data_IF_432650700971
#
_entry.id   IF_432650700971
#
_cell.length_a   1.000
_cell.length_b   1.000
_cell.length_c   1.000
_cell.angle_alpha   90.00
_cell.angle_beta   90.00
_cell.angle_gamma   90.00
#
_symmetry.space_group_name_H-M   'P 1'
#
loop_
_entity.id
_entity.type
_entity.pdbx_description
1 polymer ?
#
# COMPACT_ATOMS: atom_id res chain seq x y z
N UNK A 1 -3.46 13.11 37.93
CA UNK A 1 -3.50 13.97 37.14
C UNK A 1 -3.73 14.02 35.89
N UNK A 2 -4.84 14.87 34.84
CA UNK A 2 -5.22 14.50 33.77
C UNK A 2 -4.37 14.51 32.80
N UNK A 3 -4.39 13.02 32.18
CA UNK A 3 -3.49 12.86 31.07
C UNK A 3 -3.61 13.43 29.71
N UNK A 4 -2.97 14.83 29.67
CA UNK A 4 -2.61 15.58 28.77
C UNK A 4 -2.26 14.87 27.19
N UNK A 5 -3.16 14.49 26.09
CA UNK A 5 -3.12 14.15 24.82
C UNK A 5 -2.31 14.65 23.91
N UNK A 6 -1.09 14.47 23.31
CA UNK A 6 -0.28 15.21 22.39
C UNK A 6 -0.99 15.01 20.95
N UNK A 7 -0.42 15.75 20.23
CA UNK A 7 -0.61 15.38 18.92
C UNK A 7 0.09 14.32 17.98
N UNK A 8 -0.25 13.57 17.12
CA UNK A 8 0.39 12.15 17.10
C UNK A 8 1.91 12.98 15.84
N UNK A 9 1.36 14.38 15.34
CA UNK A 9 2.35 14.93 14.26
C UNK A 9 3.26 15.94 14.56
N UNK A 10 3.22 16.43 15.21
CA UNK A 10 4.02 17.68 16.23
C UNK A 10 4.15 17.79 17.38
N UNK A 11 3.51 17.07 18.35
CA UNK A 11 3.97 16.69 20.11
C UNK A 11 3.16 17.91 20.73
N UNK A 12 2.56 19.03 19.84
CA UNK A 12 1.43 19.68 20.43
C UNK A 12 0.55 19.23 22.18
N UNK A 13 0.63 20.18 22.97
CA UNK A 13 -0.91 19.56 23.91
C UNK A 13 -1.63 19.65 23.06
N UNK A 14 -2.71 18.60 22.73
CA UNK A 14 -3.95 18.87 22.46
C UNK A 14 -5.68 19.12 23.54
N UNK A 15 -5.18 20.13 24.64
CA UNK A 15 -5.61 21.02 25.76
C UNK A 15 -7.09 21.34 24.98
N UNK A 16 -8.41 21.31 25.45
CA UNK A 16 -9.30 21.89 24.44
C UNK A 16 -10.00 21.79 23.32
N UNK A 17 -9.18 20.64 22.81
CA UNK A 17 -9.64 19.86 21.76
C UNK A 17 -10.54 18.70 22.13
N UNK A 18 -11.31 18.23 21.10
CA UNK A 18 -12.38 17.25 20.75
C UNK A 18 -11.71 15.93 21.78
N UNK A 19 -12.28 15.52 22.30
CA UNK A 19 -11.86 14.17 23.08
C UNK A 19 -11.25 12.93 22.12
N UNK A 20 -11.80 13.21 20.65
CA UNK A 20 -11.29 11.65 19.79
C UNK A 20 -10.50 13.10 18.68
N UNK A 21 -10.04 14.03 18.98
CA UNK A 21 -8.82 14.52 18.48
C UNK A 21 -7.44 14.18 18.79
N UNK A 22 -6.91 13.48 17.33
CA UNK A 22 -5.43 12.73 17.42
C UNK A 22 -4.70 13.53 17.04
N UNK A 23 -4.59 14.90 16.08
CA UNK A 23 -3.53 15.78 15.51
C UNK A 23 -4.63 17.23 16.17
N UNK A 24 -3.48 18.35 16.27
CA UNK A 24 -4.07 19.93 16.83
C UNK A 24 -4.66 20.35 15.41
N UNK A 25 -4.47 20.08 14.26
CA UNK A 25 -5.03 20.47 12.88
C UNK A 25 -4.98 20.04 11.37
N UNK A 26 -5.17 20.70 10.62
CA UNK A 26 -5.24 20.07 8.96
C UNK A 26 -3.98 19.78 8.59
N UNK A 27 -3.01 20.53 8.82
CA UNK A 27 -1.53 20.47 8.22
C UNK A 27 -1.20 18.97 9.08
N UNK A 28 -1.37 18.87 10.54
CA UNK A 28 -0.90 17.64 11.31
C UNK A 28 -1.64 16.33 10.72
N UNK A 29 -2.77 16.78 10.05
CA UNK A 29 -3.90 15.55 9.93
C UNK A 29 -3.24 15.16 8.11
N UNK A 30 -2.75 16.52 7.76
CA UNK A 30 -2.08 15.86 6.27
C UNK A 30 -0.51 15.44 6.30
N UNK A 31 -0.20 15.42 7.58
CA UNK A 31 1.73 14.74 7.09
C UNK A 31 1.11 13.28 7.88
N UNK A 32 0.16 13.32 8.86
CA UNK A 32 -0.15 12.08 9.30
C UNK A 32 -0.72 10.63 8.08
N UNK A 33 -1.99 11.92 7.00
CA UNK A 33 -2.17 10.95 6.27
C UNK A 33 -0.94 9.98 4.78
N UNK A 34 -0.14 11.01 4.83
CA UNK A 34 1.01 11.01 3.69
C UNK A 34 1.70 10.35 4.33
N UNK A 35 2.46 9.96 5.86
CA UNK A 35 3.30 8.52 6.48
C UNK A 35 2.56 7.59 6.87
N UNK A 36 1.03 7.11 6.39
CA UNK A 36 0.49 6.62 6.56
C UNK A 36 0.06 5.82 4.82
N UNK A 37 0.16 7.01 4.19
CA UNK A 37 0.05 6.11 2.80
C UNK A 37 1.43 5.21 2.40
N UNK A 38 0.94 3.87 1.93
CA UNK A 38 2.32 3.04 0.81
C UNK A 38 2.48 4.19 0.03
N UNK A 39 3.81 3.95 -0.60
CA UNK A 39 4.38 4.96 -1.49
C UNK A 39 4.00 3.88 -2.88
N UNK A 40 2.67 4.00 -3.47
CA UNK A 40 2.78 3.18 -5.07
C UNK A 40 3.30 3.73 -5.89
N UNK A 41 4.53 3.33 -6.19
CA UNK A 41 5.19 4.03 -7.68
C UNK A 41 4.74 2.85 -8.86
N UNK A 42 4.46 3.97 -9.84
CA UNK A 42 3.88 3.17 -10.59
C UNK A 42 4.90 2.83 -11.80
N UNK A 43 5.33 1.18 -12.36
CA UNK A 43 6.19 0.79 -12.94
C UNK A 43 5.62 0.59 -14.53
N UNK A 44 6.45 1.36 -15.34
CA UNK A 44 6.20 0.76 -16.84
C UNK A 44 7.03 0.07 -17.56
N UNK A 45 6.62 -1.45 -17.65
CA UNK A 45 7.28 -2.79 -18.41
C UNK A 45 7.37 -2.72 -19.98
N UNK A 46 8.25 -2.85 -20.57
CA UNK A 46 8.07 -3.01 -22.04
C UNK A 46 8.39 -4.28 -22.35
N UNK A 47 7.97 -4.94 -22.76
CA UNK A 47 7.93 -6.45 -23.38
C UNK A 47 8.07 -6.65 -25.11
N UNK A 48 9.00 -7.44 -25.14
CA UNK A 48 8.48 -8.02 -26.69
C UNK A 48 7.02 -8.45 -26.57
N UNK A 49 6.25 -9.25 -28.10
CA UNK A 49 5.36 -9.96 -27.75
C UNK A 49 5.60 -11.49 -27.46
N UNK A 50 6.53 -12.22 -27.61
CA UNK A 50 6.65 -13.58 -27.47
C UNK A 50 7.39 -13.29 -25.67
N UNK A 51 7.56 -12.44 -25.47
CA UNK A 51 8.09 -12.48 -24.01
C UNK A 51 6.69 -11.99 -22.95
N UNK A 52 5.55 -11.29 -23.77
CA UNK A 52 4.18 -11.28 -23.51
C UNK A 52 3.17 -12.15 -23.11
N UNK A 53 3.74 -12.82 -24.20
CA UNK A 53 3.00 -14.44 -24.16
C UNK A 53 3.12 -14.96 -23.37
N UNK A 54 4.48 -15.39 -22.99
CA UNK A 54 4.86 -16.35 -21.98
C UNK A 54 4.75 -16.13 -20.96
N UNK A 55 4.51 -14.93 -20.36
CA UNK A 55 4.62 -14.38 -19.16
C UNK A 55 2.92 -14.56 -18.81
N UNK A 56 1.60 -13.97 -20.25
CA UNK A 56 0.72 -14.22 -20.21
C UNK A 56 0.01 -16.05 -19.92
N UNK A 57 0.93 -16.69 -20.39
CA UNK A 57 0.46 -17.99 -20.48
C UNK A 57 0.82 -18.59 -18.82
N UNK A 58 1.75 -18.42 -18.38
CA UNK A 58 2.19 -18.38 -17.08
C UNK A 58 1.66 -18.33 -16.05
N UNK A 59 0.46 -16.52 -16.30
CA UNK A 59 -0.16 -16.34 -14.97
C UNK A 59 -1.31 -16.98 -15.29
N UNK A 60 -2.37 -17.43 -16.54
CA UNK A 60 -2.87 -18.05 -17.02
C UNK A 60 -3.01 -19.55 -16.14
N UNK A 61 -1.85 -20.40 -16.20
CA UNK A 61 -1.43 -21.37 -15.30
C UNK A 61 -2.02 -21.41 -13.83
N UNK A 62 -1.58 -20.26 -13.32
CA UNK A 62 -1.33 -19.72 -11.66
C UNK A 62 -3.36 -19.39 -11.55
N UNK A 63 -3.66 -18.94 -12.41
CA UNK A 63 -5.04 -18.47 -11.93
C UNK A 63 -5.21 -16.80 -11.76
N UNK A 64 -3.97 -16.54 -12.09
CA UNK A 64 -3.74 -15.10 -11.79
C UNK A 64 -4.01 -13.96 -12.79
N UNK A 65 -3.78 -12.90 -13.15
CA UNK A 65 -3.51 -11.45 -13.56
C UNK A 65 -2.26 -11.58 -13.64
N UNK A 66 -1.86 -11.29 -14.89
CA UNK A 66 -0.26 -10.77 -15.61
C UNK A 66 0.54 -9.85 -14.57
N UNK A 67 -0.10 -8.65 -14.29
CA UNK A 67 0.08 -7.46 -13.22
C UNK A 67 0.62 -8.62 -12.06
N UNK A 68 -0.50 -9.13 -11.25
CA UNK A 68 -0.44 -9.68 -9.85
C UNK A 68 0.89 -10.98 -10.11
N UNK A 69 0.68 -11.66 -11.08
CA UNK A 69 2.76 -12.76 -11.85
C UNK A 69 3.42 -11.67 -11.75
N UNK A 70 3.82 -10.71 -12.52
CA UNK A 70 4.82 -10.35 -13.07
C UNK A 70 4.95 -9.69 -11.28
N UNK A 71 4.61 -8.80 -10.30
CA UNK A 71 4.34 -8.41 -8.75
C UNK A 71 5.02 -9.28 -7.73
N UNK A 72 3.75 -10.46 -8.05
CA UNK A 72 4.67 -11.54 -6.98
C UNK A 72 5.89 -12.07 -7.17
N UNK A 73 6.08 -12.50 -8.69
CA UNK A 73 7.19 -13.12 -8.77
C UNK A 73 8.70 -11.81 -8.99
N UNK A 74 8.55 -11.01 -8.69
CA UNK A 74 9.58 -9.26 -8.73
C UNK A 74 9.50 -9.55 -7.22
N UNK A 75 8.81 -10.00 -6.21
CA UNK A 75 9.21 -9.15 -4.69
C UNK A 75 9.61 -10.86 -3.68
N UNK A 76 9.36 -11.89 -4.77
CA UNK A 76 10.02 -13.53 -4.37
C UNK A 76 8.67 -13.56 -3.36
N UNK A 77 7.27 -13.33 -3.76
CA UNK A 77 6.26 -13.87 -3.03
C UNK A 77 6.04 -15.23 -3.90
N UNK A 78 5.40 -16.39 -3.00
CA UNK A 78 4.91 -17.71 -3.38
C UNK A 78 3.49 -17.38 -4.35
N UNK A 79 3.53 -17.74 -5.55
CA UNK A 79 1.70 -17.61 -6.18
C UNK A 79 1.09 -19.23 -5.79
N UNK A 80 0.43 -18.79 -5.49
CA UNK A 80 -0.84 -20.00 -4.54
C UNK A 80 -1.69 -20.29 -6.24
N UNK A 81 -0.91 -21.58 -6.71
CA UNK A 81 -2.34 -21.89 -8.26
C UNK A 81 -3.56 -22.27 -7.64
N UNK A 82 -4.55 -21.45 -7.84
CA UNK A 82 -5.81 -21.68 -7.58
C UNK A 82 -6.17 -22.99 -8.99
N UNK A 83 -6.31 -23.86 -8.32
CA UNK A 83 -6.79 -25.02 -9.32
C UNK A 83 -8.25 -25.35 -8.91
N UNK A 84 -9.13 -24.80 -9.71
CA UNK A 84 -10.51 -24.63 -10.03
C UNK A 84 -10.82 -25.91 -10.20
N UNK A 85 -11.25 -26.83 -9.41
CA UNK A 85 -11.56 -28.37 -10.02
C UNK A 85 -13.38 -28.39 -10.81
#
# INVERSE_FOLDING_TARGET
MPVVKHCLSCNKPLAGYRSHAVTCGSTCRGRQWRANKEVVVPVKLAFSVKHFEAIRTAADKHGVTVASYIISRSIGSDIATIISV
#
